data_IF_919055839256
#
_entry.id   IF_919055839256
#
_cell.length_a   1.000
_cell.length_b   1.000
_cell.length_c   1.000
_cell.angle_alpha   90.00
_cell.angle_beta   90.00
_cell.angle_gamma   90.00
#
_symmetry.space_group_name_H-M   'P 1'
#
loop_
_entity.id
_entity.type
_entity.pdbx_description
1 polymer ?
#
# COMPACT_ATOMS: atom_id res chain seq x y z
N UNK A 1 -9.82 -11.28 -16.42
CA UNK A 1 -8.43 -11.13 -15.70
C UNK A 1 -9.01 -10.51 -14.64
N UNK A 2 -8.34 -10.27 -13.32
CA UNK A 2 -8.36 -10.13 -12.57
C UNK A 2 -7.28 -9.05 -12.04
N UNK A 3 -7.33 -7.93 -12.67
CA UNK A 3 -6.55 -6.28 -12.65
C UNK A 3 -5.95 -5.62 -11.23
N UNK A 4 -7.55 -6.14 -10.00
CA UNK A 4 -7.11 -5.68 -8.61
C UNK A 4 -5.72 -6.78 -8.18
N UNK A 5 -5.76 -7.91 -8.51
CA UNK A 5 -4.64 -8.93 -8.02
C UNK A 5 -3.63 -8.76 -8.84
N UNK A 6 -3.59 -8.12 -10.03
CA UNK A 6 -2.10 -7.69 -10.83
C UNK A 6 -1.74 -6.33 -10.29
N UNK A 7 -2.64 -5.63 -10.21
CA UNK A 7 -1.98 -4.70 -9.65
C UNK A 7 -1.42 -4.59 -7.64
N UNK A 8 -2.08 -5.36 -7.03
CA UNK A 8 -1.70 -6.04 -6.12
C UNK A 8 -0.35 -6.08 -5.53
N UNK A 9 -0.42 -7.40 -6.52
CA UNK A 9 0.79 -7.89 -7.16
C UNK A 9 2.47 -7.15 -7.41
N UNK A 10 1.84 -5.83 -8.11
CA UNK A 10 2.59 -5.46 -8.66
C UNK A 10 3.15 -4.13 -7.46
N UNK A 11 2.27 -4.03 -6.54
CA UNK A 11 2.70 -3.18 -5.41
C UNK A 11 3.85 -3.90 -4.62
N UNK A 12 3.44 -5.55 -4.25
CA UNK A 12 4.25 -5.60 -3.66
C UNK A 12 5.49 -6.24 -4.40
N UNK A 13 5.89 -6.25 -5.42
CA UNK A 13 7.02 -6.04 -6.05
C UNK A 13 8.00 -4.66 -6.10
N UNK A 14 7.08 -3.81 -6.28
CA UNK A 14 8.00 -2.16 -5.85
C UNK A 14 8.04 -2.23 -4.15
N UNK A 15 7.07 -2.75 -3.40
CA UNK A 15 7.35 -2.95 -1.71
C UNK A 15 9.08 -3.14 -1.45
N UNK A 16 9.58 -4.52 -2.15
CA UNK A 16 10.64 -5.09 -2.08
C UNK A 16 11.58 -4.55 -2.50
N UNK A 17 11.35 -3.79 -3.28
CA UNK A 17 12.37 -3.29 -4.40
C UNK A 17 12.91 -1.61 -3.25
N UNK A 18 12.09 -1.34 -2.69
CA UNK A 18 12.16 -0.49 -1.57
C UNK A 18 11.78 0.81 -1.91
N UNK A 19 10.66 0.86 -3.17
CA UNK A 19 9.95 1.81 -3.98
C UNK A 19 8.93 1.65 -2.94
N UNK A 20 8.46 2.39 -2.23
CA UNK A 20 7.33 2.41 -1.54
C UNK A 20 6.27 3.20 -2.07
N UNK A 21 6.38 4.42 -2.99
CA UNK A 21 5.77 5.05 -3.33
C UNK A 21 5.21 5.20 -4.37
N UNK A 22 5.82 3.56 -5.67
CA UNK A 22 5.13 2.84 -6.88
C UNK A 22 4.73 1.92 -5.57
N UNK A 23 4.72 1.18 -4.78
CA UNK A 23 4.23 -0.04 -4.26
C UNK A 23 2.70 0.31 -3.71
N UNK A 24 2.70 1.55 -3.13
CA UNK A 24 1.54 2.47 -2.68
C UNK A 24 0.38 2.97 -4.24
N UNK A 25 1.12 3.44 -5.05
CA UNK A 25 0.32 3.99 -5.96
C UNK A 25 -0.19 3.03 -6.80
N UNK A 26 0.48 1.74 -7.05
CA UNK A 26 -0.24 0.25 -7.21
C UNK A 26 -1.04 -0.35 -6.40
N UNK A 27 -1.38 -0.54 -4.42
CA UNK A 27 -2.22 -1.00 -4.24
C UNK A 27 -3.24 0.11 -4.03
N UNK A 28 -3.20 1.39 -4.62
CA UNK A 28 -4.53 2.17 -4.24
C UNK A 28 -5.48 1.80 -5.18
N UNK A 29 -4.52 1.70 -6.52
CA UNK A 29 -5.39 1.19 -7.84
C UNK A 29 -6.02 0.13 -7.76
N UNK A 30 -5.34 -1.04 -7.04
CA UNK A 30 -5.78 -2.21 -6.85
C UNK A 30 -7.52 -2.13 -6.01
N UNK A 31 -7.20 -0.84 -4.84
CA UNK A 31 -8.36 -1.08 -4.00
C UNK A 31 -9.47 -0.19 -5.06
N UNK A 32 -9.01 0.65 -5.99
CA UNK A 32 -10.32 1.24 -7.28
C UNK A 32 -11.01 0.18 -7.99
N UNK A 33 -10.25 -0.50 -8.59
CA UNK A 33 -10.66 -1.76 -8.96
C UNK A 33 -11.23 -2.44 -8.30
N UNK A 34 -10.84 -2.95 -6.81
CA UNK A 34 -11.73 -4.34 -6.22
C UNK A 34 -12.05 -3.01 -4.23
N UNK A 35 -12.68 -2.30 -3.96
CA UNK A 35 -13.05 -1.59 -2.81
C UNK A 35 -12.94 -2.67 -1.66
N UNK A 36 -13.02 -4.07 -1.73
CA UNK A 36 -13.44 -4.83 -0.63
C UNK A 36 -12.16 -5.47 -0.60
N UNK A 37 -10.84 -5.43 -1.38
CA UNK A 37 -9.64 -6.06 -1.30
C UNK A 37 -9.04 -5.85 0.03
N UNK A 38 -9.77 -6.43 1.24
CA UNK A 38 -8.97 -6.43 2.65
C UNK A 38 -7.70 -6.63 2.41
N UNK A 39 -6.93 -7.07 2.33
CA UNK A 39 -5.58 -7.57 2.24
C UNK A 39 -4.50 -6.10 2.34
N UNK A 40 -4.97 -5.70 0.78
CA UNK A 40 -4.59 -4.46 0.24
C UNK A 40 -4.68 -3.20 1.30
N UNK A 41 -6.25 -2.81 1.41
CA UNK A 41 -6.42 -2.06 2.55
C UNK A 41 -5.86 -2.10 3.75
N UNK A 42 -5.19 -3.41 4.65
CA UNK A 42 -5.16 -3.66 5.44
C UNK A 42 -3.63 -3.10 5.69
N UNK A 43 -3.25 -3.40 4.40
CA UNK A 43 -1.23 -3.26 4.28
C UNK A 43 -1.04 -1.69 3.79
N UNK A 44 -2.01 -0.46 4.14
CA UNK A 44 -2.01 0.82 3.27
C UNK A 44 -2.51 1.78 4.59
N UNK A 45 -3.15 1.01 5.40
CA UNK A 45 -3.31 1.24 6.40
C UNK A 45 -2.06 1.41 7.59
N UNK A 46 -1.50 -0.16 7.79
CA UNK A 46 -0.21 -0.01 8.27
C UNK A 46 0.34 0.45 8.11
N UNK A 47 0.81 0.84 6.50
CA UNK A 47 1.46 2.21 6.01
C UNK A 47 1.42 3.39 6.59
N UNK A 48 0.30 3.74 6.90
CA UNK A 48 0.35 4.89 6.78
C UNK A 48 0.02 5.32 8.33
N UNK A 49 -0.55 4.19 9.78
CA UNK A 49 0.24 4.08 10.75
C UNK A 49 1.32 4.62 10.83
N UNK A 50 2.60 3.50 9.90
CA UNK A 50 4.04 3.63 11.03
C UNK A 50 4.14 5.00 10.30
N UNK A 51 3.96 6.03 8.96
CA UNK A 51 3.95 7.37 8.85
C UNK A 51 3.81 8.29 10.67
N UNK A 52 2.54 8.08 10.48
CA UNK A 52 2.38 9.00 11.37
C UNK A 52 2.73 8.73 12.77
N UNK A 53 3.25 6.96 13.31
CA UNK A 53 4.35 7.23 14.10
C UNK A 53 5.45 7.43 14.09
N UNK A 54 6.12 7.26 12.52
CA UNK A 54 7.69 8.68 12.72
C UNK A 54 7.11 9.88 12.88
N UNK A 55 6.46 10.38 12.46
CA UNK A 55 5.96 12.08 12.58
C UNK A 55 6.06 12.44 13.93
N UNK A 56 5.39 11.37 14.82
CA UNK A 56 5.30 11.57 16.47
C UNK A 56 6.60 11.79 16.96
N UNK A 57 7.31 10.78 16.24
CA UNK A 57 8.91 10.15 17.21
C UNK A 57 9.82 11.79 17.06
N UNK A 58 9.19 12.57 15.82
CA UNK A 58 9.98 13.79 15.63
C UNK A 58 9.34 14.93 16.70
N UNK A 59 8.37 14.68 17.14
CA UNK A 59 7.79 16.14 17.61
C UNK A 59 7.90 16.29 19.09
N UNK A 60 8.85 15.40 19.57
CA UNK A 60 8.75 15.11 20.73
C UNK A 60 10.29 15.99 21.23
#
# INVERSE_FOLDING_TARGET
PDLALAYARRGSIYYKLGDVQRATINWNLALRLDPEYDDVRNILKALHENRLKEANLFEE
#
